data_IF_425047925471
#
_entry.id   IF_425047925471
#
_cell.length_a   1.000
_cell.length_b   1.000
_cell.length_c   1.000
_cell.angle_alpha   90.00
_cell.angle_beta   90.00
_cell.angle_gamma   90.00
#
_symmetry.space_group_name_H-M   'P 1'
#
loop_
_entity.id
_entity.type
_entity.pdbx_description
1 polymer ?
#
# COMPACT_ATOMS: atom_id res chain seq x y z
N UNK A 1 -3.01 -16.45 -29.60
CA UNK A 1 -3.00 -16.45 -28.56
C UNK A 1 -2.14 -15.12 -28.38
N UNK A 2 -3.29 -14.77 -27.10
CA UNK A 2 -3.07 -13.07 -26.62
C UNK A 2 -1.57 -13.59 -25.50
N UNK A 3 -0.81 -13.30 -25.93
CA UNK A 3 0.69 -13.14 -24.82
C UNK A 3 0.05 -11.73 -23.55
N UNK A 4 -0.40 -12.30 -22.51
CA UNK A 4 -0.50 -11.71 -21.22
C UNK A 4 0.72 -11.68 -20.78
N UNK A 5 0.93 -9.60 -21.29
CA UNK A 5 2.04 -9.16 -20.47
C UNK A 5 1.71 -9.05 -19.02
N UNK A 6 2.37 -9.46 -18.21
CA UNK A 6 2.22 -9.96 -16.92
C UNK A 6 2.95 -8.16 -16.47
N UNK A 7 3.10 -7.44 -17.10
CA UNK A 7 3.39 -6.23 -16.11
C UNK A 7 2.56 -6.14 -14.65
N UNK A 8 3.98 -6.27 -13.85
CA UNK A 8 3.40 -6.44 -12.07
C UNK A 8 3.09 -5.12 -11.73
N UNK A 9 1.44 -4.15 -12.35
CA UNK A 9 0.97 -3.42 -11.93
C UNK A 9 0.69 -3.09 -10.68
N UNK A 10 0.99 -2.52 -9.63
CA UNK A 10 0.39 -2.25 -8.52
C UNK A 10 -1.08 -1.98 -7.72
N UNK A 11 -1.37 -1.33 -9.45
CA UNK A 11 -2.53 -1.03 -9.51
C UNK A 11 -3.05 -0.89 -10.50
N UNK A 12 -4.50 -0.72 -11.04
CA UNK A 12 -5.05 -0.78 -12.36
C UNK A 12 -6.37 0.40 -12.29
N UNK A 13 -6.08 1.28 -12.35
CA UNK A 13 -6.73 2.35 -12.79
C UNK A 13 -6.31 3.95 -13.40
N UNK A 14 -7.44 4.02 -14.41
CA UNK A 14 -6.82 5.47 -15.37
C UNK A 14 -7.18 6.48 -14.29
N UNK A 15 -6.97 6.83 -13.14
CA UNK A 15 -7.11 7.16 -11.74
C UNK A 15 -5.69 7.97 -11.40
N UNK A 16 -5.10 6.93 -11.22
CA UNK A 16 -4.02 6.93 -10.71
C UNK A 16 -2.42 7.34 -11.64
N UNK A 17 -2.78 8.30 -13.16
CA UNK A 17 -2.23 8.58 -13.78
C UNK A 17 -2.03 10.27 -13.13
N UNK A 18 -3.34 10.41 -12.20
CA UNK A 18 -2.73 12.34 -11.05
C UNK A 18 -2.24 12.05 -9.84
N UNK A 19 -1.69 13.11 -9.86
CA UNK A 19 -0.98 13.35 -8.01
C UNK A 19 0.29 12.16 -8.08
N UNK A 20 -0.11 11.56 -6.76
CA UNK A 20 0.99 10.37 -6.34
C UNK A 20 -0.06 9.41 -6.83
N UNK A 21 -0.73 9.12 -7.75
CA UNK A 21 -1.56 8.02 -7.87
C UNK A 21 -2.51 7.34 -7.19
N UNK A 22 -2.73 5.74 -7.06
CA UNK A 22 -3.66 5.42 -6.27
C UNK A 22 -2.89 5.13 -4.57
N UNK A 23 -3.54 6.26 -3.42
CA UNK A 23 -2.95 6.15 -2.18
C UNK A 23 -3.41 4.94 -1.41
N UNK A 24 -2.74 3.38 -1.14
CA UNK A 24 -2.88 2.77 -0.17
C UNK A 24 -3.23 3.29 1.21
N UNK A 25 -4.19 2.32 1.48
CA UNK A 25 -5.07 1.84 3.22
C UNK A 25 -3.99 2.05 4.01
N UNK A 26 -3.65 2.58 5.16
CA UNK A 26 -2.39 2.44 5.91
C UNK A 26 -3.30 1.65 7.21
N UNK A 27 -2.12 1.22 7.82
CA UNK A 27 -2.38 0.45 8.71
C UNK A 27 -1.70 -1.18 7.87
N UNK A 28 -1.74 -1.90 9.24
CA UNK A 28 -1.50 -4.05 8.97
C UNK A 28 -2.31 -4.42 8.74
N UNK A 29 -2.76 -5.57 8.39
CA UNK A 29 -3.91 -6.63 7.83
C UNK A 29 -4.96 -6.33 9.23
N UNK A 30 -4.72 -6.45 10.21
CA UNK A 30 -5.17 -6.74 11.49
C UNK A 30 -6.04 -4.99 11.40
N UNK A 31 -5.41 -3.52 11.42
CA UNK A 31 -6.33 -2.54 11.34
C UNK A 31 -7.01 -2.33 10.40
N UNK A 32 -6.86 -2.92 8.75
CA UNK A 32 -7.90 -3.17 7.46
C UNK A 32 -9.05 -4.10 8.38
N UNK A 33 -8.59 -4.91 8.30
CA UNK A 33 -9.85 -6.21 8.88
C UNK A 33 -10.76 -5.20 9.90
N UNK A 34 -10.55 -4.20 10.95
CA UNK A 34 -11.63 -3.08 11.44
C UNK A 34 -11.74 -2.33 10.82
N UNK A 35 -11.91 -2.19 9.73
CA UNK A 35 -11.87 -0.82 9.02
C UNK A 35 -11.02 0.75 8.76
N UNK A 36 -9.62 0.15 9.26
CA UNK A 36 -8.44 1.19 9.27
C UNK A 36 -8.41 1.73 10.78
N UNK A 37 -9.30 1.15 11.77
CA UNK A 37 -8.65 1.72 12.81
C UNK A 37 -7.67 1.07 13.39
N UNK A 38 -6.57 2.16 13.90
CA UNK A 38 -5.48 1.82 14.90
C UNK A 38 -4.89 3.01 15.67
N UNK A 39 -5.54 4.28 15.66
CA UNK A 39 -4.79 5.45 16.63
C UNK A 39 -5.23 4.70 17.76
N UNK A 40 -6.11 4.73 17.87
CA UNK A 40 -6.82 4.28 19.42
C UNK A 40 -6.53 2.87 20.17
N UNK A 41 -6.20 1.82 19.55
CA UNK A 41 -6.02 0.53 19.37
C UNK A 41 -4.70 0.73 20.07
N UNK A 42 -4.41 -0.78 21.07
CA UNK A 42 -3.51 -1.38 21.76
C UNK A 42 -3.88 -2.60 22.26
N UNK A 43 -3.00 -3.38 21.59
CA UNK A 43 -3.26 -4.64 21.69
C UNK A 43 -1.73 -5.47 22.15
N UNK A 44 -1.66 -6.75 23.07
CA UNK A 44 -0.74 -7.20 23.07
C UNK A 44 0.05 -8.56 22.19
N UNK A 45 -1.03 -8.75 21.16
CA UNK A 45 -0.53 -9.72 19.97
C UNK A 45 -0.43 -9.36 18.39
N UNK A 46 -0.77 -7.88 18.03
CA UNK A 46 -1.20 -7.51 17.05
C UNK A 46 -0.14 -5.67 16.88
N UNK A 47 0.73 -6.05 15.77
CA UNK A 47 1.79 -4.67 15.81
C UNK A 47 0.63 -3.42 14.96
N UNK A 48 1.02 -2.43 15.70
CA UNK A 48 -0.17 -1.64 15.67
C UNK A 48 0.76 -0.31 14.95
N UNK A 49 1.40 -0.08 13.73
CA UNK A 49 2.30 1.04 13.35
C UNK A 49 1.42 2.97 13.45
N UNK A 50 0.07 2.74 13.25
CA UNK A 50 -0.42 3.85 13.10
C UNK A 50 -0.54 4.79 14.55
N UNK A 51 -0.36 3.77 16.02
CA UNK A 51 0.25 4.67 16.94
C UNK A 51 1.47 3.65 17.72
N UNK A 52 2.80 4.00 17.38
CA UNK A 52 3.93 3.87 18.26
C UNK A 52 4.07 3.44 19.63
N UNK A 53 3.29 3.88 20.34
CA UNK A 53 3.09 3.90 21.81
C UNK A 53 2.32 2.54 22.00
N UNK A 54 1.56 2.07 21.32
CA UNK A 54 0.65 0.71 21.35
C UNK A 54 1.82 -0.48 21.13
N UNK A 55 3.02 -0.39 20.64
CA UNK A 55 4.11 -1.64 20.79
C UNK A 55 4.66 -1.73 22.05
N UNK A 56 4.56 -0.79 23.17
CA UNK A 56 4.41 -0.72 24.65
C UNK A 56 4.03 -2.15 25.53
N UNK A 57 2.37 -2.65 25.20
CA UNK A 57 1.89 -2.97 25.53
C UNK A 57 1.48 -4.68 25.34
N UNK A 58 3.06 -5.15 25.41
CA UNK A 58 3.55 -6.68 25.05
C UNK A 58 3.15 -7.14 26.85
N UNK A 59 3.11 -7.84 26.90
CA UNK A 59 3.26 -9.51 27.93
C UNK A 59 4.88 -9.81 27.89
N UNK A 60 5.80 -10.21 26.66
CA UNK A 60 6.58 -10.58 26.87
C UNK A 60 7.95 -9.99 25.97
N UNK A 61 8.69 -10.51 26.17
CA UNK A 61 10.14 -9.58 25.78
C UNK A 61 10.46 -10.70 24.35
N UNK A 62 9.30 -10.93 23.54
CA UNK A 62 9.50 -11.23 22.27
C UNK A 62 9.40 -10.33 21.40
N UNK A 63 10.38 -10.69 20.25
CA UNK A 63 10.27 -9.63 18.86
C UNK A 63 9.01 -10.35 17.97
N UNK A 64 8.05 -9.91 17.41
CA UNK A 64 7.11 -9.58 16.86
C UNK A 64 7.13 -9.16 15.18
N UNK A 65 6.65 -10.10 13.98
CA UNK A 65 6.60 -9.83 13.01
C UNK A 65 5.77 -9.82 11.96
N UNK A 66 5.24 -8.91 11.39
CA UNK A 66 3.84 -8.73 10.37
C UNK A 66 4.33 -8.86 8.76
N UNK A 67 4.08 -9.61 8.23
CA UNK A 67 3.74 -9.99 7.02
C UNK A 67 2.10 -9.79 5.96
N UNK A 68 2.08 -8.98 5.33
CA UNK A 68 0.73 -8.82 4.81
C UNK A 68 1.18 -9.00 3.34
N UNK A 69 0.15 -9.49 2.92
CA UNK A 69 -0.05 -9.95 1.47
C UNK A 69 -1.47 -8.67 0.71
N UNK A 70 -1.46 -7.92 -0.11
CA UNK A 70 -2.98 -7.40 -0.76
C UNK A 70 -3.13 -8.31 -2.12
N UNK A 71 -4.05 -8.40 -2.32
CA UNK A 71 -4.68 -8.98 -3.28
C UNK A 71 -6.41 -7.88 -3.75
N UNK A 72 -6.04 -7.23 -5.34
CA UNK A 72 -7.38 -6.69 -5.43
C UNK A 72 -7.14 -6.68 -7.04
N UNK A 73 -8.65 -7.09 -6.89
CA UNK A 73 -9.62 -7.24 -8.55
C UNK A 73 -10.40 -6.29 -8.86
N UNK A 74 -9.62 -6.09 -9.83
CA UNK A 74 -10.29 -5.06 -10.55
C UNK A 74 -10.99 -5.22 -12.06
N UNK A 75 -12.68 -4.99 -11.70
CA UNK A 75 -13.61 -4.88 -13.09
C UNK A 75 -13.53 -3.26 -13.29
N UNK A 76 -13.79 -3.91 -14.76
CA UNK A 76 -13.83 -2.33 -15.38
C UNK A 76 -14.68 -2.76 -16.77
N UNK A 77 -15.80 -1.75 -16.89
CA UNK A 77 -16.69 -1.96 -17.64
C UNK A 77 -16.63 -0.57 -18.48
N UNK A 78 -16.89 -0.73 -19.55
CA UNK A 78 -17.06 0.59 -20.62
C UNK A 78 -18.32 0.07 -21.66
N UNK A 79 -19.60 0.53 -21.39
CA UNK A 79 -20.62 -0.11 -22.09
C UNK A 79 -20.71 -1.57 -22.88
N UNK A 80 -20.09 -1.72 -23.38
CA UNK A 80 -20.00 -3.25 -23.80
C UNK A 80 -18.84 -3.89 -24.00
N UNK A 81 -17.78 -3.16 -22.93
CA UNK A 81 -16.59 -4.04 -22.71
C UNK A 81 -16.00 -4.18 -21.47
N UNK A 82 -16.13 -5.08 -21.24
CA UNK A 82 -15.56 -5.75 -19.80
C UNK A 82 -14.32 -5.93 -20.04
N UNK A 83 -13.64 -5.65 -18.87
CA UNK A 83 -12.03 -6.09 -18.48
C UNK A 83 -12.10 -6.35 -16.57
N UNK A 84 -11.17 -7.46 -16.85
CA UNK A 84 -11.30 -7.58 -15.18
C UNK A 84 -9.46 -8.09 -15.46
N UNK A 85 -8.82 -7.04 -14.16
CA UNK A 85 -7.57 -7.62 -13.83
C UNK A 85 -7.25 -7.78 -12.34
N UNK A 86 -6.27 -8.55 -12.26
CA UNK A 86 -5.68 -8.87 -10.73
C UNK A 86 -4.54 -8.56 -10.43
N UNK A 87 -4.33 -8.18 -9.08
CA UNK A 87 -3.11 -7.23 -8.84
C UNK A 87 -2.84 -7.91 -7.53
N UNK A 88 -1.45 -8.24 -7.11
CA UNK A 88 -0.90 -8.85 -5.66
C UNK A 88 0.40 -8.19 -5.34
N UNK A 89 0.30 -7.61 -4.20
CA UNK A 89 1.19 -6.34 -3.82
C UNK A 89 1.79 -6.62 -2.03
N UNK A 90 2.79 -6.64 -1.99
CA UNK A 90 3.16 -6.56 -0.38
C UNK A 90 2.08 -5.45 0.43
N UNK A 91 1.99 -5.98 1.20
CA UNK A 91 1.12 -4.91 2.12
C UNK A 91 2.17 -4.10 3.19
N UNK A 92 2.99 -5.08 3.94
CA UNK A 92 3.47 -4.38 5.06
C UNK A 92 4.76 -5.54 4.92
N UNK A 93 5.95 -5.47 6.01
CA UNK A 93 6.54 -5.87 6.70
C UNK A 93 7.50 -5.00 7.67
N UNK A 94 6.57 -5.47 8.77
CA UNK A 94 7.25 -4.95 9.90
C UNK A 94 7.37 -6.30 10.94
N UNK A 95 8.54 -5.07 11.65
CA UNK A 95 9.73 -5.59 12.48
C UNK A 95 9.45 -4.63 13.85
N UNK A 96 8.95 -5.93 15.30
CA UNK A 96 9.45 -4.85 16.59
C UNK A 96 10.31 -6.17 17.45
N UNK A 97 10.76 -5.03 17.92
CA UNK A 97 11.86 -5.62 18.98
C UNK A 97 12.02 -4.63 20.84
N UNK A 98 11.63 -5.47 21.16
CA UNK A 98 11.65 -5.50 22.72
C UNK A 98 13.79 -4.91 22.89
N UNK A 99 13.35 -3.46 23.89
CA UNK A 99 14.95 -3.43 24.51
C UNK A 99 15.01 -4.02 25.53
N UNK A 100 14.44 -3.28 26.47
CA UNK A 100 14.42 -3.11 28.16
C UNK A 100 12.44 -3.26 28.77
N UNK A 101 12.06 -3.36 29.61
CA UNK A 101 11.25 -3.38 30.48
C UNK A 101 10.09 -2.48 29.95
N UNK A 102 9.24 -2.74 29.10
CA UNK A 102 8.38 -1.92 28.73
C UNK A 102 8.62 -1.10 27.55
N UNK A 103 9.48 -0.68 26.72
CA UNK A 103 10.48 -0.10 25.68
C UNK A 103 10.76 -0.99 24.48
N UNK A 104 10.23 -1.15 23.60
CA UNK A 104 10.37 -1.43 21.73
C UNK A 104 10.68 -0.68 20.80
N UNK A 105 11.36 -1.37 19.80
CA UNK A 105 11.63 -0.62 18.36
C UNK A 105 10.83 -0.83 17.56
N UNK A 106 10.12 -0.72 16.69
CA UNK A 106 9.89 -0.94 15.43
C UNK A 106 10.50 0.29 14.33
N UNK A 107 10.33 -1.15 13.50
CA UNK A 107 10.87 -0.74 12.02
C UNK A 107 9.99 -1.54 10.78
N UNK A 108 9.79 -0.57 9.70
CA UNK A 108 8.86 -1.32 9.04
C UNK A 108 8.93 -0.44 7.78
N UNK A 109 8.42 -1.53 6.34
CA UNK A 109 8.12 -0.93 5.19
C UNK A 109 6.78 -1.26 4.63
N UNK A 110 6.14 -0.12 4.32
CA UNK A 110 4.55 -0.11 3.86
C UNK A 110 4.66 0.56 2.24
N UNK A 111 3.85 0.09 1.37
CA UNK A 111 3.47 0.67 0.23
C UNK A 111 2.54 2.48 1.11
N UNK A 112 2.92 3.15 -0.03
CA UNK A 112 2.13 4.37 0.15
C UNK A 112 1.35 4.48 -0.77
N UNK A 113 1.83 4.71 -2.24
CA UNK A 113 0.63 4.51 -3.30
C UNK A 113 1.43 3.72 -4.34
N UNK A 114 0.28 3.42 -5.58
CA UNK A 114 1.12 2.48 -6.80
C UNK A 114 0.06 3.41 -7.99
N UNK A 115 1.21 3.67 -8.86
CA UNK A 115 0.85 3.90 -10.17
C UNK A 115 0.89 2.81 -11.29
N UNK A 116 -0.70 2.32 -11.43
CA UNK A 116 -0.62 1.61 -12.36
C UNK A 116 -1.45 2.33 -13.11
N UNK A 117 -1.84 2.01 -15.22
CA UNK A 117 -2.64 2.91 -15.99
C UNK A 117 -2.28 1.95 -17.33
N UNK A 118 -2.95 1.57 -17.93
CA UNK A 118 -2.79 1.31 -19.28
C UNK A 118 -3.68 1.26 -20.19
N UNK A 119 -3.76 2.48 -21.41
CA UNK A 119 -5.10 2.36 -22.27
C UNK A 119 -4.80 2.96 -23.46
N UNK A 120 -5.37 2.69 -24.46
CA UNK A 120 -4.76 2.90 -25.86
C UNK A 120 -5.91 3.49 -26.55
N UNK A 121 -5.58 4.95 -27.07
CA UNK A 121 -6.19 6.35 -27.69
C UNK A 121 -5.76 5.80 -28.89
N UNK A 122 -7.33 5.72 -30.05
CA UNK A 122 -6.83 5.90 -31.30
C UNK A 122 -7.24 7.71 -32.31
N UNK A 123 -6.65 7.78 -33.20
CA UNK A 123 -6.39 9.63 -33.25
C UNK A 123 -8.19 9.29 -34.39
N UNK A 124 -8.98 10.08 -33.72
CA UNK A 124 -9.79 10.44 -34.41
C UNK A 124 -9.70 11.57 -35.65
N UNK A 125 -8.85 12.09 -35.81
CA UNK A 125 -8.60 13.21 -37.02
C UNK A 125 -8.71 12.36 -38.10
N UNK A 126 -9.45 12.94 -39.18
CA UNK A 126 -10.14 12.02 -39.92
C UNK A 126 -9.12 13.21 -41.46
N UNK A 127 -8.23 14.13 -40.93
CA UNK A 127 -6.97 13.99 -41.90
C UNK A 127 -6.19 13.74 -41.68
N UNK A 128 -5.81 13.30 -40.14
CA UNK A 128 -4.44 12.50 -40.30
C UNK A 128 -4.61 10.35 -40.72
N UNK A 129 -5.87 10.28 -40.58
CA UNK A 129 -6.19 8.93 -40.65
C UNK A 129 -6.39 8.78 -42.53
N UNK A 130 -6.70 9.69 -43.16
CA UNK A 130 -6.56 9.61 -44.33
C UNK A 130 -5.27 9.62 -45.17
N UNK A 131 -4.21 10.49 -44.51
CA UNK A 131 -2.77 10.49 -45.43
C UNK A 131 -1.78 9.25 -44.60
N UNK A 132 -2.42 8.47 -43.33
CA UNK A 132 -1.29 8.28 -42.56
C UNK A 132 -2.14 6.35 -42.05
N UNK A 133 -3.42 6.02 -42.49
CA UNK A 133 -3.88 5.42 -42.10
C UNK A 133 -4.48 5.41 -40.18
N UNK A 134 -4.78 4.40 -40.19
CA UNK A 134 -5.68 4.43 -38.61
C UNK A 134 -4.56 4.06 -37.54
N UNK A 135 -3.94 5.23 -36.69
CA UNK A 135 -3.13 5.33 -35.41
C UNK A 135 -3.76 4.91 -34.63
N UNK A 136 -3.32 4.54 -33.81
CA UNK A 136 -3.52 4.30 -31.92
C UNK A 136 -2.30 4.21 -31.46
N UNK A 137 -2.55 4.71 -30.32
CA UNK A 137 -1.42 5.24 -28.86
C UNK A 137 -1.34 4.40 -27.85
N UNK A 138 -0.86 3.83 -27.14
CA UNK A 138 -0.57 3.12 -26.05
C UNK A 138 0.11 3.69 -24.97
N UNK A 139 -1.22 4.31 -24.14
CA UNK A 139 -0.17 5.19 -23.12
C UNK A 139 -0.06 4.42 -22.09
N UNK A 140 1.30 4.11 -21.36
CA UNK A 140 1.16 3.45 -20.09
C UNK A 140 1.85 3.59 -18.91
N UNK A 141 1.83 3.57 -17.57
CA UNK A 141 2.88 4.06 -16.56
C UNK A 141 2.52 3.23 -15.29
N UNK A 142 4.23 2.83 -14.79
CA UNK A 142 3.71 2.14 -13.61
C UNK A 142 4.94 3.14 -12.45
N UNK A 143 4.40 2.63 -11.17
CA UNK A 143 5.37 3.35 -10.49
C UNK A 143 4.69 2.97 -9.05
N UNK A 144 5.80 3.20 -7.83
CA UNK A 144 5.23 2.74 -6.76
C UNK A 144 5.77 3.82 -5.47
N UNK A 145 5.71 4.34 -4.45
CA UNK A 145 5.99 4.69 -3.44
C UNK A 145 5.71 4.27 -2.21
N UNK A 146 6.87 3.64 -1.60
CA UNK A 146 6.77 2.68 -0.12
C UNK A 146 7.61 3.88 0.62
N UNK A 147 6.78 3.76 1.71
CA UNK A 147 7.59 4.49 3.25
C UNK A 147 7.98 3.41 4.16
N UNK A 148 9.31 3.60 4.30
CA UNK A 148 9.97 2.92 5.68
C UNK A 148 10.00 4.08 7.08
N UNK A 149 9.78 3.32 7.56
CA UNK A 149 9.51 3.84 9.44
C UNK A 149 10.36 3.09 10.30
N UNK A 150 10.73 4.20 11.31
CA UNK A 150 11.91 3.42 12.12
C UNK A 150 11.09 4.20 13.51
N UNK A 151 10.54 3.51 14.34
CA UNK A 151 9.80 4.19 15.69
C UNK A 151 10.71 3.37 17.36
N UNK A 152 10.38 4.27 18.23
CA UNK A 152 10.76 3.69 19.52
C UNK A 152 9.68 3.96 20.17
N UNK A 153 9.45 3.49 21.36
CA UNK A 153 8.18 3.81 22.47
C UNK A 153 8.89 3.43 23.71
N UNK A 154 8.31 4.08 24.39
CA UNK A 154 8.36 3.25 26.18
C UNK A 154 7.45 3.77 27.02
N UNK A 155 7.06 2.82 28.12
CA UNK A 155 6.38 3.24 29.19
C UNK A 155 6.53 4.52 30.51
N UNK A 156 6.72 5.99 30.23
CA UNK A 156 6.66 6.51 31.05
C UNK A 156 6.41 6.72 32.67
N UNK A 157 4.89 6.18 32.33
CA UNK A 157 4.03 5.34 33.60
C UNK A 157 3.68 4.11 33.55
N UNK A 158 2.90 3.64 34.49
CA UNK A 158 2.01 2.33 34.46
C UNK A 158 0.92 2.55 33.64
N UNK A 159 0.24 3.67 33.44
CA UNK A 159 -1.35 4.28 32.42
C UNK A 159 -0.61 4.98 31.13
N UNK A 160 0.67 5.24 31.59
CA UNK A 160 1.07 6.50 30.05
C UNK A 160 2.39 5.71 29.07
N UNK A 161 1.75 5.53 28.25
CA UNK A 161 3.20 5.26 27.02
C UNK A 161 3.52 6.36 25.82
N UNK A 162 4.26 6.63 25.59
CA UNK A 162 4.86 7.37 24.70
C UNK A 162 5.64 7.00 23.44
N UNK A 163 5.63 6.77 22.58
CA UNK A 163 5.80 7.04 21.63
C UNK A 163 6.48 7.70 19.90
N UNK A 164 7.42 7.58 19.23
CA UNK A 164 7.73 8.39 18.00
C UNK A 164 8.29 7.84 16.87
N UNK A 165 8.19 8.27 15.90
CA UNK A 165 8.76 7.43 14.74
C UNK A 165 8.62 8.44 13.52
N UNK A 166 9.95 8.33 12.63
CA UNK A 166 10.14 9.09 11.53
C UNK A 166 9.77 7.97 10.42
N UNK A 167 9.35 8.54 9.59
CA UNK A 167 8.97 7.77 7.90
C UNK A 167 9.06 8.36 6.78
N UNK A 168 10.17 7.70 6.22
CA UNK A 168 10.70 8.52 4.96
C UNK A 168 9.87 7.46 3.59
N UNK A 169 9.95 8.34 2.42
CA UNK A 169 9.26 8.42 1.03
C UNK A 169 10.17 7.91 0.05
#
# INVERSE_FOLDING_TARGET
ANAQTTDALGTYTPYSLFGLGDIDKQGTSFNRGMGGIGIGVRDNRHINYLNPASITERDTLSFMLDFGINQKNFYNTDGNVESGYNTANMQDLIFTVPIYRKSAFIVGVTPFSNIGYKFRESETRTDIISKYGNISYEKYGTGSISQLFLGAAMNVTPNLAVGAQMIYY
#
